data_IF_820597342195
#
_entry.id   IF_820597342195
#
_cell.length_a   1.000
_cell.length_b   1.000
_cell.length_c   1.000
_cell.angle_alpha   90.00
_cell.angle_beta   90.00
_cell.angle_gamma   90.00
#
_symmetry.space_group_name_H-M   'P 1'
#
loop_
_entity.id
_entity.type
_entity.pdbx_description
1 polymer ?
#
# COMPACT_ATOMS: atom_id res chain seq x y z
N UNK A 1 13.40 -18.68 20.10
CA UNK A 1 13.49 -18.90 18.90
C UNK A 1 11.78 -18.86 18.21
N UNK A 2 11.34 -17.88 17.74
CA UNK A 2 10.25 -17.55 17.85
C UNK A 2 9.92 -18.51 16.09
N UNK A 3 9.19 -19.87 16.14
CA UNK A 3 9.12 -20.10 14.51
C UNK A 3 8.20 -19.32 13.78
N UNK A 4 8.19 -19.55 12.23
CA UNK A 4 7.55 -19.02 11.28
C UNK A 4 6.40 -18.43 12.16
N UNK A 5 5.82 -16.97 11.95
CA UNK A 5 4.47 -16.23 11.82
C UNK A 5 4.28 -16.51 10.25
N UNK A 6 2.95 -17.30 11.01
CA UNK A 6 1.84 -17.12 9.93
C UNK A 6 1.35 -15.88 9.87
N UNK A 7 1.47 -14.87 8.58
CA UNK A 7 0.28 -14.35 8.24
C UNK A 7 -0.87 -15.06 7.33
N UNK A 8 -1.82 -14.67 8.02
CA UNK A 8 -3.18 -14.75 7.58
C UNK A 8 -3.65 -13.28 6.78
N UNK A 9 -3.90 -13.46 5.30
CA UNK A 9 -4.41 -12.24 4.84
C UNK A 9 -5.91 -11.93 4.87
N UNK A 10 -6.58 -11.13 5.04
CA UNK A 10 -7.85 -10.60 4.79
C UNK A 10 -8.31 -9.89 3.77
N UNK A 11 -8.88 -10.18 2.39
CA UNK A 11 -9.01 -8.91 1.33
C UNK A 11 -10.15 -9.09 0.96
N UNK A 12 -10.94 -8.17 0.80
CA UNK A 12 -12.18 -7.34 0.11
C UNK A 12 -11.90 -6.72 -0.96
N UNK A 13 -12.53 -6.85 -2.53
CA UNK A 13 -12.68 -5.93 -3.39
C UNK A 13 -13.79 -5.28 -3.72
N UNK A 14 -13.48 -3.91 -4.58
CA UNK A 14 -14.51 -2.41 -4.39
C UNK A 14 -13.90 -1.98 -5.40
N UNK A 15 -15.59 -1.40 -6.19
CA UNK A 15 -14.96 -0.53 -7.54
C UNK A 15 -13.71 0.45 -7.05
N UNK A 16 -13.36 0.82 -7.76
CA UNK A 16 -12.58 2.35 -7.70
C UNK A 16 -12.28 2.90 -8.61
N UNK A 17 -13.21 3.00 -9.61
CA UNK A 17 -13.12 3.83 -11.03
C UNK A 17 -12.80 5.08 -10.97
N UNK A 18 -13.35 6.16 -9.85
CA UNK A 18 -13.09 7.38 -9.35
C UNK A 18 -11.69 7.76 -8.67
N UNK A 19 -10.90 6.51 -7.61
CA UNK A 19 -9.76 6.56 -7.11
C UNK A 19 -8.86 6.47 -8.06
N UNK A 20 -7.15 7.52 -7.97
CA UNK A 20 -6.12 7.51 -8.59
C UNK A 20 -5.72 6.95 -7.11
N UNK A 21 -4.09 6.36 -7.59
CA UNK A 21 -3.37 5.62 -6.28
C UNK A 21 -2.96 7.12 -5.92
N UNK A 22 -2.73 7.96 -6.01
CA UNK A 22 -2.40 9.11 -5.02
C UNK A 22 -3.23 9.50 -4.26
N UNK A 23 -4.87 9.58 -4.63
CA UNK A 23 -6.01 9.80 -4.00
C UNK A 23 -6.20 9.29 -3.06
N UNK A 24 -6.20 7.77 -3.06
CA UNK A 24 -5.82 7.00 -1.86
C UNK A 24 -5.12 7.45 -1.06
N UNK A 25 -3.78 6.91 -1.54
CA UNK A 25 -2.43 7.64 -0.59
C UNK A 25 -2.94 8.82 0.60
N UNK A 26 -3.44 9.98 -0.01
CA UNK A 26 -3.78 10.78 0.34
C UNK A 26 -4.99 10.54 1.30
N UNK A 27 -5.88 9.70 1.17
CA UNK A 27 -6.98 9.23 2.07
C UNK A 27 -5.79 9.27 3.64
N UNK A 28 -5.33 7.69 3.23
CA UNK A 28 -4.61 7.24 4.02
C UNK A 28 -4.00 7.85 5.37
N UNK A 29 -3.90 9.09 4.90
CA UNK A 29 -3.28 10.20 6.17
C UNK A 29 -4.36 10.43 7.20
N UNK A 30 -5.65 10.32 7.05
CA UNK A 30 -6.24 9.66 8.27
C UNK A 30 -6.24 8.63 8.79
N UNK A 31 -5.54 7.56 8.63
CA UNK A 31 -5.59 6.28 8.84
C UNK A 31 -4.10 6.46 10.02
N UNK A 32 -2.74 7.10 9.28
CA UNK A 32 -1.24 6.44 9.74
C UNK A 32 -0.49 7.59 9.03
N UNK A 33 0.40 8.72 10.03
CA UNK A 33 1.48 9.51 9.04
C UNK A 33 2.07 7.97 8.84
N UNK A 34 2.87 7.09 9.36
CA UNK A 34 3.41 5.75 9.04
C UNK A 34 2.65 5.55 7.69
N UNK A 35 2.43 5.72 6.21
CA UNK A 35 2.18 5.53 5.45
C UNK A 35 3.02 5.17 4.12
N UNK A 36 2.60 4.46 2.90
CA UNK A 36 3.78 4.74 1.61
C UNK A 36 2.54 4.08 0.31
N UNK A 37 3.12 4.84 -0.68
CA UNK A 37 2.42 4.04 -1.85
C UNK A 37 3.94 3.88 -2.82
N UNK A 38 3.70 2.57 -3.57
CA UNK A 38 4.79 2.18 -4.51
C UNK A 38 4.13 2.18 -5.60
N UNK A 39 4.72 2.82 -6.54
CA UNK A 39 3.93 3.13 -8.04
C UNK A 39 4.84 2.58 -9.15
N UNK A 40 5.21 1.62 -10.54
CA UNK A 40 6.02 1.24 -10.99
C UNK A 40 5.87 1.97 -12.71
N UNK A 41 6.61 2.26 -13.23
CA UNK A 41 6.71 2.37 -14.41
C UNK A 41 7.48 1.62 -15.24
N UNK A 42 6.43 1.28 -16.33
CA UNK A 42 7.16 0.94 -17.41
C UNK A 42 7.77 1.82 -19.00
N UNK A 43 8.54 1.57 -19.19
CA UNK A 43 8.70 2.02 -20.27
C UNK A 43 9.48 3.15 -20.42
N UNK A 44 9.52 3.88 -19.44
CA UNK A 44 9.15 5.97 -18.92
C UNK A 44 7.86 6.36 -19.28
N UNK A 45 6.79 6.45 -19.54
CA UNK A 45 5.72 6.45 -19.84
C UNK A 45 4.80 5.97 -19.00
N UNK A 46 4.66 4.47 -19.16
CA UNK A 46 3.20 3.83 -18.95
C UNK A 46 3.03 3.35 -17.21
N UNK A 47 2.38 4.03 -16.48
CA UNK A 47 2.28 3.30 -15.33
C UNK A 47 1.67 1.87 -15.53
N UNK A 48 2.30 0.91 -14.17
CA UNK A 48 1.97 -0.06 -14.43
C UNK A 48 0.61 -0.59 -13.59
N UNK A 49 0.09 -1.93 -14.12
CA UNK A 49 -1.20 -2.65 -13.49
C UNK A 49 -1.57 -2.29 -12.33
N UNK A 50 -0.25 -2.19 -11.30
CA UNK A 50 -0.54 -2.44 -10.13
C UNK A 50 -0.17 -1.17 -9.18
N UNK A 51 -0.84 -0.49 -8.68
CA UNK A 51 0.18 0.21 -6.95
C UNK A 51 0.11 -0.10 -6.12
N UNK A 52 0.49 -0.49 -4.91
CA UNK A 52 0.47 -0.86 -3.52
C UNK A 52 0.45 0.20 -2.91
N UNK A 53 -0.13 0.37 -1.73
CA UNK A 53 -0.62 0.92 -0.40
C UNK A 53 -0.43 0.48 0.80
N UNK A 54 0.18 1.17 1.53
CA UNK A 54 -0.09 0.50 2.70
C UNK A 54 -0.17 1.77 4.22
N UNK A 55 -0.41 1.47 5.19
CA UNK A 55 -0.42 2.23 6.58
C UNK A 55 -0.53 1.98 7.57
N UNK A 56 -0.20 1.86 8.60
CA UNK A 56 -0.43 2.05 10.37
C UNK A 56 0.17 0.24 10.36
N UNK A 57 2.02 0.24 10.11
CA UNK A 57 2.56 -0.89 9.93
C UNK A 57 2.44 -1.41 11.46
N UNK A 58 2.65 -2.28 11.97
CA UNK A 58 2.67 -2.80 13.13
C UNK A 58 4.06 -2.32 14.07
N UNK A 59 4.88 -2.70 13.48
CA UNK A 59 6.76 -2.18 13.37
C UNK A 59 7.36 -1.24 12.28
N UNK A 60 8.06 -0.07 12.78
CA UNK A 60 8.33 0.40 12.04
C UNK A 60 10.55 0.99 12.21
N UNK A 61 10.80 0.15 11.27
CA UNK A 61 12.57 -0.28 11.66
C UNK A 61 13.35 1.00 10.75
N UNK A 62 14.24 1.54 11.45
CA UNK A 62 14.98 2.75 10.92
C UNK A 62 16.12 2.47 11.38
N UNK A 63 17.16 2.91 10.05
CA UNK A 63 18.76 2.50 9.83
C UNK A 63 19.04 3.96 10.65
#
# INVERSE_FOLDING_TARGET
>A
MTGPRRAIPHTREFLADSLTPLGVYRRLARTSPSRFLFESVTGGEQVSRFSFLGAAPRELYRL
#
